data_IF_864409621578
#
_entry.id   IF_864409621578
#
_cell.length_a   1.000
_cell.length_b   1.000
_cell.length_c   1.000
_cell.angle_alpha   90.00
_cell.angle_beta   90.00
_cell.angle_gamma   90.00
#
_symmetry.space_group_name_H-M   'P 1'
#
loop_
_entity.id
_entity.type
_entity.pdbx_description
1 polymer ?
#
# COMPACT_ATOMS: atom_id res chain seq x y z
N UNK A 1 9.53 12.00 21.66
CA UNK A 1 9.70 11.78 21.28
C UNK A 1 9.88 11.36 21.22
N UNK A 2 9.93 10.85 21.37
CA UNK A 2 10.88 9.92 21.23
C UNK A 2 9.98 8.73 20.57
N UNK A 3 8.66 8.92 21.30
CA UNK A 3 7.77 8.51 20.65
C UNK A 3 8.10 8.13 19.33
N UNK A 4 8.58 8.56 19.14
CA UNK A 4 8.78 8.57 17.40
C UNK A 4 9.69 7.04 17.00
N UNK A 5 10.47 7.29 17.89
CA UNK A 5 11.46 5.72 17.41
C UNK A 5 10.72 5.18 16.96
N UNK A 6 9.92 4.30 17.72
CA UNK A 6 9.38 2.96 17.45
C UNK A 6 8.50 3.35 16.26
N UNK A 7 7.73 4.52 15.96
CA UNK A 7 6.97 4.36 15.11
C UNK A 7 7.93 4.43 13.79
N UNK A 8 9.18 4.93 13.38
CA UNK A 8 9.93 5.16 12.74
C UNK A 8 10.40 3.74 11.76
N UNK A 9 10.21 2.79 13.08
CA UNK A 9 10.49 1.59 12.31
C UNK A 9 9.63 0.90 11.65
N UNK A 10 8.31 1.41 11.92
CA UNK A 10 7.28 1.09 11.26
C UNK A 10 7.07 1.52 9.10
N UNK A 11 7.39 2.66 9.55
CA UNK A 11 7.65 3.56 7.92
C UNK A 11 6.04 3.39 7.48
N UNK A 12 5.19 3.79 8.60
CA UNK A 12 3.96 3.66 8.05
C UNK A 12 3.00 4.83 7.96
N UNK A 13 3.38 5.62 7.23
CA UNK A 13 2.38 6.80 7.21
C UNK A 13 1.31 7.02 6.56
N UNK A 14 0.64 8.27 6.56
CA UNK A 14 -0.94 7.69 6.06
C UNK A 14 -1.12 7.49 4.85
N UNK A 15 -0.14 7.96 3.92
CA UNK A 15 -0.15 7.66 2.42
C UNK A 15 -0.32 5.87 2.42
N UNK A 16 1.00 5.53 2.93
CA UNK A 16 0.54 3.85 3.36
C UNK A 16 -0.01 3.43 3.43
N UNK A 17 -1.00 3.57 5.36
CA UNK A 17 -1.85 2.85 5.71
C UNK A 17 -3.29 3.48 5.07
N UNK A 18 -2.98 4.65 4.04
CA UNK A 18 -4.67 4.78 3.35
C UNK A 18 -4.62 3.37 2.31
N UNK A 19 -3.49 3.12 1.41
CA UNK A 19 -3.69 2.16 0.60
C UNK A 19 -3.84 1.05 1.11
N UNK A 20 -3.10 0.47 2.35
CA UNK A 20 -3.72 -0.65 2.84
C UNK A 20 -5.33 -0.80 3.32
N UNK A 21 -5.59 0.25 3.75
CA UNK A 21 -7.11 -0.03 3.90
C UNK A 21 -7.85 -0.15 2.52
N UNK A 22 -7.54 0.98 1.78
CA UNK A 22 -8.19 0.73 0.03
C UNK A 22 -8.10 -1.09 -0.18
N UNK A 23 -6.92 -1.63 -0.26
CA UNK A 23 -6.42 -2.82 -0.87
C UNK A 23 -7.48 -3.92 0.41
N UNK A 24 -7.43 -3.18 1.47
CA UNK A 24 -8.27 -4.35 2.28
C UNK A 24 -10.01 -4.05 2.15
N UNK A 25 -10.43 -3.34 1.53
CA UNK A 25 -11.47 -3.07 0.95
C UNK A 25 -11.85 -3.81 0.02
N UNK A 26 -11.30 -3.36 -0.89
CA UNK A 26 -10.93 -4.05 -2.25
C UNK A 26 -9.91 -4.49 -2.89
N UNK A 27 -9.74 -5.76 -2.66
CA UNK A 27 -8.61 -6.36 -3.30
C UNK A 27 -8.16 -6.36 -5.09
N UNK A 28 -9.42 -5.77 -5.30
CA UNK A 28 -8.64 -5.87 -6.60
C UNK A 28 -8.82 -4.65 -7.07
N UNK A 29 -7.78 -3.75 -6.07
CA UNK A 29 -8.27 -2.01 -6.72
C UNK A 29 -6.78 -2.00 -7.78
N UNK A 30 -6.75 -1.14 -8.16
CA UNK A 30 -5.86 -1.10 -9.47
C UNK A 30 -5.45 0.40 -8.91
N UNK A 31 -3.77 0.60 -9.65
CA UNK A 31 -2.78 1.46 -9.92
C UNK A 31 -3.52 2.83 -9.70
N UNK A 32 -4.46 3.01 -10.23
CA UNK A 32 -5.18 3.82 -10.82
C UNK A 32 -6.24 4.29 -10.26
N UNK A 33 -6.57 3.43 -9.42
CA UNK A 33 -7.83 3.96 -8.47
C UNK A 33 -7.28 4.28 -7.52
N UNK A 34 -6.18 3.70 -6.96
CA UNK A 34 -5.07 4.17 -5.82
C UNK A 34 -5.13 5.57 -5.95
N UNK A 35 -4.55 6.01 -6.78
CA UNK A 35 -4.46 7.22 -7.37
C UNK A 35 -5.19 8.32 -6.92
N UNK A 36 -6.82 8.09 -7.51
CA UNK A 36 -7.63 8.42 -6.65
C UNK A 36 -8.17 8.79 -5.86
N UNK A 37 -8.07 7.22 -4.87
CA UNK A 37 -8.56 7.56 -3.99
C UNK A 37 -7.52 7.78 -2.75
N UNK A 38 -6.16 7.73 -2.71
CA UNK A 38 -5.32 8.15 -1.94
C UNK A 38 -5.08 9.29 -2.81
N UNK A 39 -5.08 9.97 -3.53
CA UNK A 39 -4.36 11.64 -3.94
C UNK A 39 -3.31 11.62 -4.49
N UNK A 40 -2.52 10.87 -4.82
CA UNK A 40 -1.18 10.74 -4.98
C UNK A 40 -1.01 10.40 -6.07
N UNK A 41 0.15 11.27 -6.65
CA UNK A 41 0.57 10.00 -8.30
C UNK A 41 1.04 9.09 -8.63
N UNK A 42 0.71 8.57 -9.48
CA UNK A 42 1.34 7.30 -9.91
C UNK A 42 2.85 6.71 -9.21
N UNK A 43 3.41 7.16 -9.49
CA UNK A 43 4.95 7.30 -8.83
C UNK A 43 4.62 7.18 -7.47
N UNK A 44 4.14 8.27 -6.57
CA UNK A 44 3.78 7.59 -5.57
C UNK A 44 3.36 6.49 -4.97
N UNK A 45 2.26 5.72 -5.49
CA UNK A 45 1.75 4.94 -5.60
C UNK A 45 2.75 3.56 -5.74
N UNK A 46 3.21 3.53 -6.95
CA UNK A 46 3.82 2.55 -7.05
C UNK A 46 5.09 2.53 -5.54
N UNK A 47 5.64 3.25 -5.44
CA UNK A 47 6.74 3.34 -4.80
C UNK A 47 6.58 2.62 -3.29
N UNK A 48 5.29 2.97 -2.52
CA UNK A 48 4.75 3.25 -2.03
C UNK A 48 4.05 1.24 -1.83
N UNK A 49 3.50 0.64 -3.07
CA UNK A 49 3.79 -0.59 -2.91
C UNK A 49 4.42 -1.23 -2.67
N UNK A 50 5.91 -0.80 -3.19
CA UNK A 50 6.91 -1.50 -3.40
C UNK A 50 7.28 -1.78 -2.30
N UNK A 51 7.19 -0.77 -1.52
CA UNK A 51 7.63 -1.12 0.24
C UNK A 51 6.60 -1.29 0.86
N UNK A 52 5.42 -1.84 0.79
CA UNK A 52 4.76 -2.18 1.28
C UNK A 52 5.14 -3.89 0.87
N UNK A 53 4.91 -4.46 0.00
CA UNK A 53 5.44 -5.67 -0.98
C UNK A 53 6.62 -6.43 -0.08
N UNK A 54 7.70 -4.96 -0.11
CA UNK A 54 8.78 -5.45 0.33
C UNK A 54 9.24 -5.83 1.68
N UNK A 55 7.92 -5.17 2.38
CA UNK A 55 8.25 -5.23 3.82
C UNK A 55 7.64 -6.45 4.91
N UNK A 56 6.46 -7.13 3.48
CA UNK A 56 6.07 -8.07 3.81
C UNK A 56 4.48 -7.51 4.83
N UNK A 57 3.99 -6.44 4.19
CA UNK A 57 2.25 -5.77 4.09
C UNK A 57 1.44 -6.31 3.51
N UNK A 58 1.90 -6.29 1.88
CA UNK A 58 0.93 -6.84 1.11
C UNK A 58 1.47 -8.18 0.54
N UNK A 59 0.41 -8.63 -0.32
CA UNK A 59 1.22 -9.45 -1.50
C UNK A 59 0.35 -9.92 -2.65
N UNK A 60 0.95 -9.86 -3.83
CA UNK A 60 0.03 -10.01 -5.44
C UNK A 60 0.11 -11.55 -5.38
N UNK A 61 -1.08 -11.88 -5.55
CA UNK A 61 -1.74 -12.96 -5.70
C UNK A 61 -2.36 -13.07 -7.52
N UNK A 62 -2.02 -14.24 -8.27
CA UNK A 62 -2.06 -14.13 -9.44
C UNK A 62 -1.53 -13.37 -10.28
N UNK A 63 -2.12 -13.14 -11.61
CA UNK A 63 -1.17 -12.72 -12.76
C UNK A 63 -1.59 -10.79 -12.78
N UNK A 64 -0.72 -10.04 -13.62
CA UNK A 64 -1.19 -8.66 -13.43
C UNK A 64 -2.49 -8.54 -14.21
N UNK A 65 -2.87 -8.91 -14.82
CA UNK A 65 -4.33 -8.85 -14.87
C UNK A 65 -5.50 -9.40 -14.28
N UNK A 66 -5.19 -10.39 -13.59
CA UNK A 66 -6.51 -11.48 -12.98
C UNK A 66 -5.89 -11.66 -11.23
N UNK A 67 -5.14 -11.06 -10.99
CA UNK A 67 -4.44 -10.63 -10.00
C UNK A 67 -5.15 -10.10 -8.76
N UNK A 68 -4.86 -10.14 -7.57
CA UNK A 68 -5.28 -9.48 -6.12
C UNK A 68 -4.58 -9.14 -5.41
N UNK A 69 -4.43 -8.36 -4.49
CA UNK A 69 -3.90 -7.86 -3.38
C UNK A 69 -4.42 -8.56 -1.72
N UNK A 70 -3.22 -9.57 -1.32
CA UNK A 70 -4.15 -9.70 0.00
C UNK A 70 -2.90 -9.07 1.12
N UNK A 71 -3.84 -8.68 1.75
CA UNK A 71 -3.05 -7.44 2.75
C UNK A 71 -2.58 -8.78 4.03
N UNK A 72 -1.79 -8.69 4.48
CA UNK A 72 -1.17 -9.78 5.75
C UNK A 72 -1.10 -9.16 6.86
#
# INVERSE_FOLDING_TARGET
>A
MGDNVGDKEKKMNPTRTRILEEMRNNPNVTHEQLEKLVGVGRKAIQNNISYLRNNGFIERIGSNKNGWWKVL
#
